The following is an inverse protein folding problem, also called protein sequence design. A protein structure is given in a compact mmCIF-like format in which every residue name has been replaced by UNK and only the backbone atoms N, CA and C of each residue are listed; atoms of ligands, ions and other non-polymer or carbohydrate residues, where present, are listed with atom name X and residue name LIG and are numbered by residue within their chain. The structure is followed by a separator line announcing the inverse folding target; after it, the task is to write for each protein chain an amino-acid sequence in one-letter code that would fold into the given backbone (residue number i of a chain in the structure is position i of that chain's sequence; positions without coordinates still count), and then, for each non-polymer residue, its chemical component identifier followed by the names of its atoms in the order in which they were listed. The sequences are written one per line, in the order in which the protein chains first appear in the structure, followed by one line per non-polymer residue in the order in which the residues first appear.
data_IF_204486763815
#
_entry.id   IF_204486763815
#
_cell.length_a   1.000
_cell.length_b   1.000
_cell.length_c   1.000
_cell.angle_alpha   90.00
_cell.angle_beta   90.00
_cell.angle_gamma   90.00
#
_symmetry.space_group_name_H-M   'P 1'
#
loop_
_entity.id
_entity.type
_entity.pdbx_description
1 polymer ?
#
# COMPACT_ATOMS: atom_id res chain seq x y z
N UNK A 1 -11.20 -73.75 -11.30
CA UNK A 1 -10.62 -72.30 -11.19
C UNK A 1 -11.05 -71.51 -11.98
N UNK A 2 -11.00 -69.86 -11.31
CA UNK A 2 -11.02 -69.09 -12.32
C UNK A 2 -11.85 -67.70 -11.25
N UNK A 3 -10.91 -66.76 -10.79
CA UNK A 3 -11.16 -65.66 -10.11
C UNK A 3 -11.03 -64.12 -10.93
N UNK A 4 -11.38 -63.42 -10.32
CA UNK A 4 -11.22 -61.86 -11.07
C UNK A 4 -12.27 -61.56 -11.95
N UNK A 5 -12.59 -59.86 -11.77
CA UNK A 5 -12.76 -58.84 -10.71
C UNK A 5 -13.11 -58.19 -11.57
N UNK A 6 -14.25 -57.33 -9.93
CA UNK A 6 -14.65 -55.64 -10.54
C UNK A 6 -13.07 -54.90 -10.27
N UNK A 7 -13.20 -54.08 -11.32
CA UNK A 7 -12.65 -53.06 -10.95
C UNK A 7 -12.64 -52.20 -12.44
N UNK A 8 -13.18 -51.10 -12.33
CA UNK A 8 -13.46 -50.48 -13.60
C UNK A 8 -14.33 -49.04 -13.21
N UNK A 9 -14.54 -48.16 -11.83
CA UNK A 9 -15.37 -47.58 -11.55
C UNK A 9 -14.79 -46.19 -10.94
N UNK A 10 -14.01 -46.85 -9.95
CA UNK A 10 -13.34 -45.63 -9.09
C UNK A 10 -12.00 -45.34 -9.63
N UNK A 11 -11.49 -44.75 -10.97
CA UNK A 11 -10.30 -44.59 -11.60
C UNK A 11 -10.72 -42.34 -12.11
N UNK A 12 -12.03 -42.52 -12.81
CA UNK A 12 -12.99 -41.59 -13.02
C UNK A 12 -13.37 -40.43 -12.14
N UNK A 13 -13.56 -41.11 -11.13
CA UNK A 13 -13.94 -40.13 -9.87
C UNK A 13 -12.94 -39.48 -9.01
N UNK A 14 -12.50 -39.82 -9.20
CA UNK A 14 -10.74 -39.66 -8.52
C UNK A 14 -9.83 -38.32 -9.48
N UNK A 15 -10.02 -38.35 -10.39
CA UNK A 15 -9.56 -37.14 -11.01
C UNK A 15 -10.00 -36.17 -11.14
N UNK A 16 -11.55 -36.44 -11.32
CA UNK A 16 -12.54 -34.99 -11.12
C UNK A 16 -12.19 -34.16 -9.78
N UNK A 17 -12.33 -35.08 -8.38
CA UNK A 17 -12.38 -34.35 -7.21
C UNK A 17 -10.88 -33.38 -6.94
N UNK A 18 -9.75 -33.79 -7.66
CA UNK A 18 -8.20 -33.51 -7.49
C UNK A 18 -8.00 -32.47 -8.51
N UNK A 19 -8.47 -31.82 -9.53
CA UNK A 19 -8.88 -30.52 -10.14
C UNK A 19 -9.60 -29.82 -9.41
N UNK A 20 -10.76 -30.20 -8.62
CA UNK A 20 -11.63 -28.72 -7.77
C UNK A 20 -10.88 -28.31 -6.65
N UNK A 21 -9.75 -29.34 -6.09
CA UNK A 21 -9.26 -28.85 -4.86
C UNK A 21 -8.14 -28.04 -5.20
N UNK A 22 -7.43 -28.14 -5.99
CA UNK A 22 -6.52 -26.91 -6.40
C UNK A 22 -6.20 -25.87 -6.82
N UNK A 23 -7.92 -25.28 -7.34
CA UNK A 23 -8.54 -23.94 -7.70
C UNK A 23 -8.48 -23.24 -6.59
N UNK A 24 -9.58 -23.84 -5.32
CA UNK A 24 -9.48 -23.55 -4.18
C UNK A 24 -8.36 -22.97 -3.03
N UNK A 25 -7.57 -23.27 -3.57
CA UNK A 25 -5.99 -22.65 -2.47
C UNK A 25 -5.21 -21.28 -3.13
N UNK A 26 -5.86 -21.11 -4.30
CA UNK A 26 -5.20 -19.69 -4.78
C UNK A 26 -5.67 -18.72 -4.75
N UNK A 27 -7.16 -18.71 -4.39
CA UNK A 27 -7.77 -17.79 -4.01
C UNK A 27 -7.87 -17.56 -2.79
N UNK A 28 -7.16 -18.25 -1.64
CA UNK A 28 -6.87 -17.62 -0.30
C UNK A 28 -5.91 -16.74 0.11
N UNK A 29 -4.55 -16.28 -0.96
CA UNK A 29 -3.43 -15.50 -1.26
C UNK A 29 -3.72 -13.59 -1.42
N UNK A 30 -5.39 -13.66 -1.59
CA UNK A 30 -5.62 -12.37 -2.01
C UNK A 30 -5.76 -11.50 -0.51
N UNK A 31 -4.70 -11.30 0.23
CA UNK A 31 -5.20 -10.59 1.37
C UNK A 31 -5.13 -8.93 0.51
N UNK A 32 -6.33 -8.71 1.03
CA UNK A 32 -6.69 -6.85 0.64
C UNK A 32 -6.12 -6.38 1.89
N UNK A 33 -4.76 -6.26 1.23
CA UNK A 33 -4.67 -4.67 2.63
C UNK A 33 -5.60 -3.91 2.36
N UNK A 34 -6.06 -3.94 3.50
CA UNK A 34 -7.22 -2.66 3.68
C UNK A 34 -5.87 -1.63 4.29
N UNK A 35 -5.76 -1.18 3.21
CA UNK A 35 -4.93 0.26 4.07
C UNK A 35 -6.35 0.89 4.46
N UNK A 36 -6.00 0.83 6.21
CA UNK A 36 -6.62 1.67 7.27
C UNK A 36 -6.56 3.22 6.61
N UNK A 37 -7.91 3.61 6.73
CA UNK A 37 -7.76 4.57 6.50
C UNK A 37 -6.78 5.82 6.74
N UNK A 38 -5.46 5.95 6.85
CA UNK A 38 -4.61 6.73 7.52
C UNK A 38 -5.06 8.11 8.14
N UNK A 39 -5.23 8.39 9.45
CA UNK A 39 -5.93 9.91 9.39
C UNK A 39 -5.21 10.77 8.92
N UNK A 40 -6.00 11.70 8.06
CA UNK A 40 -5.78 12.66 7.14
C UNK A 40 -4.59 13.41 7.49
N UNK A 41 -3.84 13.48 6.73
CA UNK A 41 -2.74 14.02 6.64
C UNK A 41 -3.15 15.63 6.99
N UNK A 42 -3.46 15.98 7.80
CA UNK A 42 -3.54 17.51 8.66
C UNK A 42 -1.95 17.94 9.28
N UNK A 43 -2.55 19.26 8.49
CA UNK A 43 -0.82 19.98 8.87
C UNK A 43 -1.10 21.16 9.44
N UNK A 44 -0.23 20.63 10.47
CA UNK A 44 -0.72 21.17 12.10
C UNK A 44 0.74 21.37 12.50
N UNK A 45 1.29 23.03 13.03
CA UNK A 45 2.15 23.08 13.71
C UNK A 45 3.44 22.13 14.50
N UNK A 46 2.49 21.35 15.32
CA UNK A 46 2.52 20.41 15.90
C UNK A 46 2.47 18.37 15.37
N UNK A 47 2.26 18.78 14.39
CA UNK A 47 2.80 16.57 14.22
C UNK A 47 3.61 17.01 12.88
N UNK A 48 3.87 15.66 12.61
CA UNK A 48 5.09 15.64 12.37
C UNK A 48 4.91 14.52 11.39
N UNK A 49 5.34 14.11 10.53
CA UNK A 49 4.80 12.78 9.67
C UNK A 49 6.40 11.83 9.09
N UNK A 50 6.53 11.11 9.57
CA UNK A 50 7.44 10.42 9.26
C UNK A 50 7.46 9.13 8.27
N UNK A 51 8.22 8.52 7.17
CA UNK A 51 8.23 7.94 5.58
C UNK A 51 9.43 6.85 6.83
N UNK A 52 9.04 5.31 7.21
CA UNK A 52 9.81 4.76 7.23
C UNK A 52 10.34 3.82 6.57
N UNK A 53 11.57 3.17 6.76
CA UNK A 53 12.02 2.20 5.96
C UNK A 53 11.56 1.15 5.29
N UNK A 54 10.60 0.79 6.33
CA UNK A 54 9.73 -0.17 5.49
C UNK A 54 8.36 0.69 4.65
N UNK A 55 8.49 1.39 4.77
CA UNK A 55 7.95 2.31 3.53
C UNK A 55 6.30 2.35 4.03
N UNK A 56 6.18 2.83 5.51
CA UNK A 56 5.39 3.00 6.12
C UNK A 56 5.32 4.38 6.53
N UNK A 57 3.59 5.14 6.62
CA UNK A 57 3.68 6.58 7.22
C UNK A 57 3.47 6.39 8.48
N UNK A 58 3.79 7.55 9.38
CA UNK A 58 3.50 7.05 10.89
C UNK A 58 3.59 9.11 11.07
N UNK A 59 2.22 9.20 11.96
CA UNK A 59 2.23 10.42 12.58
C UNK A 59 3.15 10.54 13.77
N UNK A 60 3.63 11.76 13.88
CA UNK A 60 4.24 11.97 15.26
C UNK A 60 3.18 13.02 16.28
N UNK A 61 2.99 13.55 17.15
CA UNK A 61 2.63 14.60 18.12
C UNK A 61 3.99 15.19 18.22
N UNK A 62 4.51 16.59 17.77
CA UNK A 62 5.56 17.47 18.41
C UNK A 62 5.45 17.85 19.21
N UNK A 63 6.47 17.67 20.19
CA UNK A 63 6.64 18.87 21.85
C UNK A 63 7.64 19.68 21.29
N UNK A 64 7.52 20.82 22.26
CA UNK A 64 8.23 21.65 21.99
C UNK A 64 9.95 21.25 22.49
N UNK A 65 9.99 20.25 23.73
CA UNK A 65 11.28 19.90 24.51
C UNK A 65 12.43 19.48 23.71
N UNK A 66 12.14 19.18 22.44
CA UNK A 66 13.34 18.46 21.61
C UNK A 66 13.62 19.14 20.18
N UNK A 67 13.02 20.44 20.10
CA UNK A 67 12.87 21.28 18.53
C UNK A 67 14.33 21.34 18.47
N UNK A 68 15.16 21.77 19.48
CA UNK A 68 16.36 22.12 19.10
C UNK A 68 17.27 20.45 18.20
N UNK A 69 16.89 19.68 18.90
CA UNK A 69 17.55 18.55 17.95
C UNK A 69 16.98 17.84 16.79
N UNK A 70 15.04 18.22 16.76
CA UNK A 70 14.59 18.06 15.66
C UNK A 70 15.23 19.23 14.20
N UNK A 71 15.61 20.25 14.62
CA UNK A 71 16.09 21.28 13.64
C UNK A 71 17.16 20.81 13.49
N UNK A 72 18.14 20.04 14.03
CA UNK A 72 19.56 20.14 13.66
C UNK A 72 19.80 19.26 12.48
N UNK A 73 20.50 19.65 11.54
CA UNK A 73 20.66 18.87 9.99
C UNK A 73 18.89 18.67 9.51
N UNK A 74 17.88 19.46 9.79
CA UNK A 74 16.40 19.49 9.29
C UNK A 74 16.78 20.70 8.04
N UNK A 75 16.54 20.44 6.41
CA UNK A 75 16.34 21.25 5.83
C UNK A 75 15.16 21.47 5.29
N UNK A 76 15.04 23.19 5.18
CA UNK A 76 13.63 23.46 4.56
C UNK A 76 13.35 23.23 2.94
N UNK A 77 12.13 22.76 2.90
CA UNK A 77 11.02 22.42 1.61
C UNK A 77 11.82 23.32 0.90
N UNK A 78 12.53 23.39 -0.32
CA UNK A 78 11.87 24.67 -1.65
C UNK A 78 10.50 24.33 -1.55
N UNK A 79 10.22 25.72 -2.30
CA UNK A 79 9.16 25.89 -2.61
C UNK A 79 8.75 25.15 -4.02
N UNK A 80 7.13 25.05 -4.66
CA UNK A 80 7.32 23.81 -5.74
C UNK A 80 7.88 22.60 -5.27
N UNK A 81 7.23 22.18 -4.36
CA UNK A 81 7.38 20.64 -3.60
C UNK A 81 5.96 19.94 -3.40
N UNK A 82 5.70 19.11 -4.28
CA UNK A 82 4.69 18.06 -4.32
C UNK A 82 4.99 16.99 -3.62
N UNK A 83 4.06 16.92 -1.68
CA UNK A 83 4.45 15.25 -1.53
C UNK A 83 3.02 14.78 -1.75
N UNK A 84 3.06 13.27 -2.31
CA UNK A 84 1.98 12.41 -2.02
C UNK A 84 2.14 10.64 -1.98
N UNK A 85 0.94 10.01 -1.31
CA UNK A 85 0.63 9.12 -2.06
C UNK A 85 0.75 8.11 -2.57
N UNK A 86 1.56 7.39 -3.21
CA UNK A 86 1.19 6.83 -4.54
C UNK A 86 0.14 5.41 -4.48
N UNK A 87 -0.64 5.10 -5.25
CA UNK A 87 -1.51 3.66 -4.76
C UNK A 87 -1.02 2.39 -4.43
N UNK A 88 0.47 2.37 -4.76
CA UNK A 88 0.93 1.25 -3.88
C UNK A 88 1.72 1.44 -2.07
N UNK A 89 1.51 2.64 -1.61
CA UNK A 89 1.40 3.24 -0.18
C UNK A 89 2.45 4.17 0.14
N UNK A 90 3.44 4.05 -0.96
CA UNK A 90 4.73 4.66 -0.34
C UNK A 90 4.25 6.47 -1.17
N UNK A 91 5.47 7.05 0.14
CA UNK A 91 5.15 8.65 -0.16
C UNK A 91 6.68 8.86 -1.32
N UNK A 92 6.42 9.65 -1.98
CA UNK A 92 6.80 10.60 -3.07
C UNK A 92 6.88 12.07 -3.24
N UNK A 93 7.63 12.57 -3.92
CA UNK A 93 7.99 13.88 -3.69
C UNK A 93 8.70 14.10 -5.12
N UNK A 94 7.73 15.65 -5.46
CA UNK A 94 8.20 15.89 -7.00
C UNK A 94 9.07 17.37 -6.47
N UNK A 95 9.57 17.68 -7.43
CA UNK A 95 10.36 19.08 -7.72
C UNK A 95 9.75 19.87 -8.91
N UNK A 96 9.35 20.68 -8.80
CA UNK A 96 8.94 21.56 -10.12
C UNK A 96 7.68 21.95 -10.35
N UNK A 97 7.32 22.66 -11.14
CA UNK A 97 5.74 23.23 -10.79
C UNK A 97 4.77 22.18 -11.45
N UNK A 98 3.64 21.91 -10.10
CA UNK A 98 2.40 21.14 -10.06
C UNK A 98 1.19 21.40 -10.01
N UNK A 99 1.26 23.37 -10.42
CA UNK A 99 0.52 24.12 -10.72
C UNK A 99 0.39 25.05 -11.71
N UNK A 100 -0.98 24.77 -12.46
CA UNK A 100 -0.55 25.35 -13.93
C UNK A 100 -0.80 27.30 -13.48
N UNK A 101 -0.36 28.20 -14.45
CA UNK A 101 -0.76 29.57 -14.29
C UNK A 101 -2.26 30.28 -13.64
N UNK A 102 -3.09 29.34 -13.77
CA UNK A 102 -4.43 29.74 -13.20
C UNK A 102 -4.38 28.62 -11.53
N UNK A 103 -2.91 27.98 -10.92
CA UNK A 103 -3.65 27.82 -9.63
C UNK A 103 -3.82 26.40 -10.15
N UNK A 104 -4.54 25.67 -11.24
CA UNK A 104 -5.00 24.57 -11.17
C UNK A 104 -3.93 23.40 -11.19
N UNK A 105 -4.28 22.17 -10.70
CA UNK A 105 -3.50 20.80 -10.56
C UNK A 105 -3.25 20.30 -11.43
N UNK A 106 -1.81 20.25 -12.32
CA UNK A 106 -0.96 19.65 -13.41
C UNK A 106 -1.50 18.45 -13.70
N UNK A 107 -1.55 17.43 -13.06
CA UNK A 107 -1.53 15.95 -13.34
C UNK A 107 -3.02 15.16 -12.79
N UNK A 108 -4.17 16.59 -13.37
CA UNK A 108 -5.68 15.79 -13.52
C UNK A 108 -6.75 16.58 -12.58
N UNK A 109 -7.69 17.00 -13.44
CA UNK A 109 -8.48 16.44 -12.33
C UNK A 109 -9.53 15.11 -12.37
N UNK A 110 -10.49 14.88 -11.63
CA UNK A 110 -10.54 13.46 -10.94
C UNK A 110 -10.98 12.92 -12.60
N UNK A 111 -10.85 11.53 -12.58
CA UNK A 111 -12.17 10.74 -13.38
C UNK A 111 -12.44 9.76 -12.29
#
# INVERSE_FOLDING_TARGET
MARHALCGASAMTAFRTTLLITAASLAALTSVAHAEAGEPWVLTPDKGYGYTRDGKTLTYKMGTSNAKELFKGARKVPRETLFFVGANGQLYMRSGPFLEGDGSFKFGADQ
#
